data_IF_541487648687
#
_entry.id   IF_541487648687
#
_cell.length_a   1.000
_cell.length_b   1.000
_cell.length_c   1.000
_cell.angle_alpha   90.00
_cell.angle_beta   90.00
_cell.angle_gamma   90.00
#
_symmetry.space_group_name_H-M   'P 1'
#
loop_
_entity.id
_entity.type
_entity.pdbx_description
1 polymer ?
#
# COMPACT_ATOMS: atom_id res chain seq x y z
N UNK A 1 4.43 -5.09 12.05
CA UNK A 1 3.51 -3.88 11.12
C UNK A 1 2.00 -4.16 11.35
N UNK A 2 1.90 -5.57 11.26
CA UNK A 2 0.53 -6.33 10.62
C UNK A 2 -0.72 -5.84 11.66
N UNK A 3 -0.53 -5.18 13.12
CA UNK A 3 -1.77 -4.86 13.91
C UNK A 3 -2.52 -3.15 13.76
N UNK A 4 -1.72 -2.78 12.69
CA UNK A 4 -2.77 -1.37 12.30
C UNK A 4 -3.91 -1.86 11.78
N UNK A 5 -5.25 -0.98 12.23
CA UNK A 5 -6.66 -0.91 11.67
C UNK A 5 -6.26 -0.71 10.08
N UNK A 6 -6.98 -1.70 9.30
CA UNK A 6 -7.27 -0.86 7.59
C UNK A 6 -8.54 -0.39 7.65
N UNK A 7 -8.55 0.66 6.89
CA UNK A 7 -10.03 1.85 6.89
C UNK A 7 -10.13 1.83 5.63
N UNK A 8 -9.77 1.33 4.77
CA UNK A 8 -9.66 1.72 3.41
C UNK A 8 -8.39 1.05 2.35
N UNK A 9 -8.35 1.60 1.04
CA UNK A 9 -7.96 1.39 -0.28
C UNK A 9 -7.33 2.44 -0.84
N UNK A 10 -5.87 2.76 -1.51
CA UNK A 10 -6.12 3.17 -2.24
C UNK A 10 -4.98 2.80 -3.55
N UNK A 11 -5.34 2.95 -4.65
CA UNK A 11 -4.73 2.09 -5.98
C UNK A 11 -4.08 3.62 -6.65
N UNK A 12 -2.70 3.12 -7.04
CA UNK A 12 -1.99 4.51 -8.15
C UNK A 12 -0.48 4.73 -7.61
N UNK A 13 0.31 4.70 -8.77
CA UNK A 13 1.33 4.56 -8.98
C UNK A 13 2.69 6.45 -8.71
N UNK A 14 1.52 7.05 -9.06
CA UNK A 14 2.08 8.51 -8.92
C UNK A 14 2.12 8.77 -7.70
N UNK A 15 3.51 8.58 -7.49
CA UNK A 15 3.79 9.49 -6.08
C UNK A 15 3.72 10.32 -5.54
N UNK A 16 3.42 11.26 -6.41
CA UNK A 16 3.11 12.90 -5.66
C UNK A 16 1.73 13.28 -5.26
N UNK A 17 0.49 11.96 -6.21
CA UNK A 17 -1.45 11.97 -6.15
C UNK A 17 -0.77 11.42 -4.75
N UNK A 18 -0.41 10.23 -4.77
CA UNK A 18 -0.49 9.17 -3.11
C UNK A 18 0.06 10.10 -1.94
N UNK A 19 1.12 10.72 -1.78
CA UNK A 19 1.52 11.66 -1.07
C UNK A 19 0.35 12.40 -1.09
N UNK A 20 -0.54 12.91 -1.59
CA UNK A 20 -1.79 14.43 -1.53
C UNK A 20 -2.81 13.74 -1.23
N UNK A 21 -3.19 12.68 -1.79
CA UNK A 21 -4.76 12.06 -1.15
C UNK A 21 -4.90 10.85 -1.09
N UNK A 22 -3.54 10.28 -0.55
CA UNK A 22 -4.00 8.90 0.03
C UNK A 22 -4.62 8.97 1.16
N UNK A 23 -5.61 8.26 2.29
CA UNK A 23 -5.97 8.38 3.44
C UNK A 23 -5.25 7.96 4.24
N UNK A 24 -5.32 8.06 5.44
CA UNK A 24 -4.17 7.62 6.81
C UNK A 24 -5.19 6.50 6.67
N UNK A 25 -4.09 5.14 7.21
CA UNK A 25 -4.78 4.04 7.73
C UNK A 25 -5.15 2.90 6.36
N UNK A 26 -4.86 3.49 5.42
CA UNK A 26 -5.32 2.70 4.25
C UNK A 26 -4.01 1.49 3.70
N UNK A 27 -5.09 0.70 2.72
CA UNK A 27 -3.93 -0.32 1.96
C UNK A 27 -3.28 0.23 0.55
N UNK A 28 -2.24 0.21 0.93
CA UNK A 28 -1.93 1.18 -1.17
C UNK A 28 -1.09 0.12 -1.94
N UNK A 29 -2.21 0.00 -2.94
CA UNK A 29 -1.99 -1.30 -4.31
C UNK A 29 -0.85 0.03 -5.25
N UNK A 30 0.39 -0.41 -5.61
CA UNK A 30 0.85 -0.24 -6.57
C UNK A 30 2.09 -1.19 -7.11
N UNK A 31 2.41 -0.75 -8.41
CA UNK A 31 3.68 -1.66 -9.34
C UNK A 31 4.98 -1.46 -8.45
N UNK A 32 5.10 0.05 -7.89
CA UNK A 32 6.08 0.58 -7.48
C UNK A 32 7.27 -0.44 -6.33
N UNK A 33 7.95 -0.83 -6.64
CA UNK A 33 8.93 -1.58 -5.91
C UNK A 33 10.13 -0.96 -5.04
N UNK A 34 10.10 0.29 -5.16
CA UNK A 34 11.35 1.16 -4.76
C UNK A 34 11.46 2.12 -3.65
N UNK A 35 12.30 2.21 -3.13
CA UNK A 35 12.27 2.60 -1.66
C UNK A 35 11.74 4.16 -0.92
N UNK A 36 10.93 4.27 -2.03
CA UNK A 36 10.27 6.17 -1.83
C UNK A 36 8.56 5.92 -1.48
N UNK A 37 8.32 4.27 -1.68
CA UNK A 37 7.10 3.98 -1.69
C UNK A 37 6.83 3.92 0.03
N UNK A 38 8.04 3.16 0.67
CA UNK A 38 7.93 2.94 2.11
C UNK A 38 8.02 4.82 3.07
N UNK A 39 8.93 5.20 2.64
CA UNK A 39 8.74 6.78 2.65
C UNK A 39 7.26 7.51 2.86
N UNK A 40 6.96 7.51 1.83
CA UNK A 40 5.55 8.16 1.68
C UNK A 40 4.54 6.97 2.57
N UNK A 41 4.80 5.90 2.71
CA UNK A 41 3.29 4.94 3.30
C UNK A 41 3.53 5.53 5.45
N UNK A 42 5.24 5.57 5.57
CA UNK A 42 5.47 6.36 6.75
C UNK A 42 4.74 7.61 6.87
N UNK A 43 5.05 8.52 6.07
CA UNK A 43 4.38 9.81 6.04
C UNK A 43 2.88 9.91 6.36
N UNK A 44 2.24 9.24 5.41
CA UNK A 44 0.80 9.40 5.14
C UNK A 44 0.21 8.16 6.47
N UNK A 45 1.13 6.98 7.28
CA UNK A 45 0.58 6.39 8.55
C UNK A 45 -0.33 5.21 7.68
N UNK A 46 0.05 4.67 6.31
CA UNK A 46 -0.86 4.02 5.77
C UNK A 46 -0.77 2.73 6.59
N UNK A 47 -1.49 1.66 6.68
CA UNK A 47 -1.16 0.37 7.08
C UNK A 47 -0.49 -0.22 6.65
N UNK A 48 -0.39 -0.42 5.05
CA UNK A 48 0.59 -1.66 4.12
C UNK A 48 0.44 -1.10 3.00
N UNK A 49 1.58 -1.76 2.14
CA UNK A 49 1.95 -1.40 0.92
C UNK A 49 1.70 -3.20 0.19
N UNK A 50 0.95 -2.86 -1.00
CA UNK A 50 0.91 -4.41 -1.66
C UNK A 50 1.38 -4.04 -3.15
N UNK A 51 2.26 -4.74 -3.55
CA UNK A 51 3.02 -4.68 -4.96
C UNK A 51 2.21 -5.54 -5.46
N UNK A 52 1.58 -5.25 -7.28
CA UNK A 52 0.96 -5.90 -7.67
C UNK A 52 1.69 -6.02 -8.94
N UNK A 53 0.66 -7.05 -9.84
CA UNK A 53 1.55 -7.25 -11.40
C UNK A 53 2.51 -7.86 -11.04
N UNK A 54 2.71 -8.78 -10.10
CA UNK A 54 4.21 -9.95 -9.96
C UNK A 54 5.16 -8.95 -9.59
N UNK A 55 4.93 -7.76 -9.58
CA UNK A 55 6.72 -7.30 -9.00
C UNK A 55 6.75 -7.57 -8.03
N UNK A 56 8.07 -7.34 -7.84
CA UNK A 56 8.94 -7.62 -6.24
C UNK A 56 9.64 -6.49 -5.99
N UNK A 57 9.55 -5.77 -4.51
CA UNK A 57 10.39 -5.01 -3.69
C UNK A 57 11.70 -4.84 -4.09
N UNK A 58 12.11 -4.08 -3.71
CA UNK A 58 13.98 -4.44 -4.04
C UNK A 58 14.35 -5.03 -2.54
N UNK A 59 15.75 -5.25 -2.68
CA UNK A 59 16.12 -5.12 -1.14
C UNK A 59 16.18 -4.41 -0.43
N UNK A 60 16.40 -3.37 -0.40
CA UNK A 60 16.75 -2.19 0.07
C UNK A 60 15.02 -1.84 0.75
N UNK A 61 14.30 -1.83 -0.26
CA UNK A 61 12.90 -1.73 0.28
C UNK A 61 12.54 -2.27 1.14
N UNK A 62 12.74 -3.57 1.39
CA UNK A 62 12.02 -4.64 2.32
C UNK A 62 12.78 -4.63 3.32
N UNK A 63 14.06 -3.78 3.79
CA UNK A 63 15.47 -3.76 4.57
C UNK A 63 14.64 -2.14 5.55
N UNK A 64 14.39 -1.20 4.46
CA UNK A 64 13.92 0.31 4.44
C UNK A 64 12.23 -0.08 5.49
N UNK A 65 11.39 -1.10 4.82
CA UNK A 65 10.09 -1.05 5.70
C UNK A 65 10.42 -1.90 7.05
N UNK A 66 11.23 -2.30 6.46
CA UNK A 66 11.72 -3.83 8.04
C UNK A 66 11.59 -2.44 9.62
N UNK A 67 12.70 -1.33 8.99
CA UNK A 67 12.86 -0.28 9.92
C UNK A 67 11.54 0.80 10.42
N UNK A 68 10.84 0.85 9.62
CA UNK A 68 10.27 1.79 9.70
C UNK A 68 8.88 1.18 10.48
N UNK A 69 8.51 -0.44 9.66
CA UNK A 69 7.46 -0.94 10.79
C UNK A 69 6.23 -1.37 9.68
N UNK A 70 6.61 -0.95 8.35
CA UNK A 70 5.78 -0.92 7.20
C UNK A 70 5.60 -2.01 6.57
N UNK A 71 4.39 -2.87 6.78
CA UNK A 71 4.42 -4.49 5.88
C UNK A 71 3.94 -3.91 4.69
N UNK A 72 5.13 -4.70 4.08
CA UNK A 72 5.02 -4.71 2.28
C UNK A 72 4.37 -6.31 1.91
N UNK A 73 3.62 -6.30 1.24
CA UNK A 73 3.21 -7.91 0.23
C UNK A 73 2.98 -7.74 -1.03
N UNK A 74 3.28 -8.45 -1.61
CA UNK A 74 3.30 -8.86 -3.28
C UNK A 74 1.94 -9.42 -3.41
N UNK A 75 1.68 -9.01 -5.01
CA UNK A 75 0.04 -10.03 -5.07
C UNK A 75 0.63 -10.20 -6.91
N UNK A 76 0.60 -11.31 -7.72
CA UNK A 76 0.82 -11.48 -8.94
C UNK A 76 -0.27 -11.31 -9.81
N UNK A 77 -1.72 -11.19 -9.43
CA UNK A 77 -2.91 -10.19 -10.53
C UNK A 77 -2.73 -8.51 -10.13
N UNK A 78 -3.84 -8.47 -11.29
CA UNK A 78 -3.53 -6.95 -10.95
C UNK A 78 -4.00 -5.97 -9.41
N UNK A 79 -3.87 -4.92 -9.36
CA UNK A 79 -4.13 -3.63 -8.61
C UNK A 79 -6.04 -3.88 -8.46
N UNK A 80 -6.66 -3.94 -9.54
CA UNK A 80 -8.18 -4.29 -10.06
C UNK A 80 -8.36 -5.33 -9.58
N UNK A 81 -8.35 -6.17 -9.83
CA UNK A 81 -8.96 -8.11 -9.21
C UNK A 81 -8.71 -8.09 -7.75
N UNK A 82 -7.14 -6.88 -7.08
CA UNK A 82 -7.08 -7.18 -5.71
C UNK A 82 -8.09 -6.42 -4.91
N UNK A 83 -8.30 -4.99 -5.80
CA UNK A 83 -8.84 -3.75 -4.78
C UNK A 83 -10.99 -4.28 -5.35
N UNK A 84 -11.13 -5.15 -6.03
CA UNK A 84 -12.17 -5.83 -6.30
C UNK A 84 -12.73 -6.57 -4.77
N UNK A 85 -11.68 -7.77 -4.68
CA UNK A 85 -11.39 -8.56 -3.36
C UNK A 85 -11.78 -7.87 -2.06
N UNK A 86 -10.82 -6.62 -2.09
CA UNK A 86 -10.68 -5.80 -0.64
C UNK A 86 -12.02 -5.38 -0.60
N UNK A 87 -12.67 -5.05 -1.47
CA UNK A 87 -13.98 -4.34 -1.47
C UNK A 87 -14.72 -5.30 -1.09
N UNK A 88 -15.04 -5.88 -1.74
CA UNK A 88 -15.80 -7.46 -1.36
C UNK A 88 -15.70 -7.82 -0.01
N UNK A 89 -14.49 -7.84 0.42
CA UNK A 89 -14.20 -8.65 2.11
C UNK A 89 -14.59 -7.72 3.21
N UNK A 90 -14.80 -6.53 2.19
CA UNK A 90 -15.86 -4.98 3.56
C UNK A 90 -14.23 -3.96 3.84
N UNK A 91 -13.24 -3.97 3.48
CA UNK A 91 -12.71 -2.83 3.78
C UNK A 91 -12.71 -1.78 2.01
N UNK A 92 -13.81 -0.83 2.82
CA UNK A 92 -14.26 0.70 2.15
C UNK A 92 -14.03 1.32 2.56
N UNK A 93 -13.23 2.23 1.70
CA UNK A 93 -13.30 3.77 2.00
C UNK A 93 -14.76 4.45 2.60
N UNK A 94 -14.90 4.97 3.70
CA UNK A 94 -15.45 5.80 4.65
C UNK A 94 -15.63 6.90 3.27
N UNK A 95 -16.99 6.87 3.09
CA UNK A 95 -17.91 8.24 2.13
C UNK A 95 -17.42 8.70 3.02
N UNK A 96 -16.74 10.01 2.08
CA UNK A 96 -16.71 11.18 2.88
C UNK A 96 -17.91 12.06 3.19
#
# INVERSE_FOLDING_TARGET
GLNRPIDGGYCGDLLSDVMANAPQRCIWLTVQGHQNVVAIAVLKEMAAIVITGGHKPDPETVEKAGVEGIPILAWEGSAYDLAGRMYAAGVRNSDG
#
